data_IF_819007764002
#
_entry.id   IF_819007764002
#
_cell.length_a   1.000
_cell.length_b   1.000
_cell.length_c   1.000
_cell.angle_alpha   90.00
_cell.angle_beta   90.00
_cell.angle_gamma   90.00
#
_symmetry.space_group_name_H-M   'P 1'
#
loop_
_entity.id
_entity.type
_entity.pdbx_description
1 polymer ?
#
# COMPACT_ATOMS: atom_id res chain seq x y z
N UNK A 1 29.53 -0.63 16.34
CA UNK A 1 29.01 0.13 17.22
C UNK A 1 28.21 1.24 16.91
N UNK A 2 27.13 1.08 16.05
CA UNK A 2 25.95 1.86 15.80
C UNK A 2 25.71 2.57 17.10
N UNK A 3 25.47 3.79 17.51
CA UNK A 3 25.56 3.92 19.03
C UNK A 3 23.57 3.93 19.75
N UNK A 4 23.96 3.45 20.28
CA UNK A 4 21.85 3.14 20.61
C UNK A 4 21.29 4.26 20.54
N UNK A 5 21.50 5.35 20.55
CA UNK A 5 20.64 6.77 20.78
C UNK A 5 20.53 6.56 19.26
N UNK A 6 21.52 6.31 18.12
CA UNK A 6 21.32 6.78 17.02
C UNK A 6 20.16 5.95 16.30
N UNK A 7 19.57 4.63 16.67
CA UNK A 7 18.19 3.93 16.20
C UNK A 7 16.98 4.91 17.26
N UNK A 8 16.87 4.98 18.75
CA UNK A 8 16.34 5.55 19.17
C UNK A 8 15.51 7.21 18.53
N UNK A 9 16.71 7.99 18.35
CA UNK A 9 17.01 9.10 18.05
C UNK A 9 16.62 9.23 16.31
N UNK A 10 17.24 8.57 15.99
CA UNK A 10 16.57 8.78 14.03
C UNK A 10 16.07 7.66 13.44
N UNK A 11 16.49 6.22 13.91
CA UNK A 11 15.91 5.31 13.00
C UNK A 11 14.42 4.77 13.11
N UNK A 12 14.40 4.94 14.61
CA UNK A 12 12.46 4.59 14.86
C UNK A 12 11.84 5.88 14.77
N UNK A 13 12.20 7.42 14.84
CA UNK A 13 11.26 8.04 14.29
C UNK A 13 10.94 8.19 12.67
N UNK A 14 12.04 7.95 11.65
CA UNK A 14 11.76 8.19 10.99
C UNK A 14 11.04 6.95 10.37
N UNK A 15 11.27 5.63 10.60
CA UNK A 15 10.23 4.64 10.06
C UNK A 15 8.89 4.49 10.76
N UNK A 16 8.30 5.01 11.98
CA UNK A 16 7.33 5.35 12.66
C UNK A 16 6.76 6.51 11.08
N UNK A 17 7.47 7.36 11.31
CA UNK A 17 6.69 8.49 10.31
C UNK A 17 6.50 8.46 9.12
N UNK A 18 7.47 7.81 8.58
CA UNK A 18 7.29 6.77 6.99
C UNK A 18 6.19 5.29 7.13
N UNK A 19 5.65 5.02 7.84
CA UNK A 19 5.17 4.13 8.10
C UNK A 19 3.54 4.24 8.30
N UNK A 20 3.38 5.14 9.14
CA UNK A 20 2.32 6.02 9.55
C UNK A 20 1.73 7.08 8.54
N UNK A 21 2.73 7.96 7.87
CA UNK A 21 2.29 8.46 6.94
C UNK A 21 2.27 7.74 5.28
N UNK A 22 2.92 6.73 5.17
CA UNK A 22 2.58 5.83 3.73
C UNK A 22 1.71 5.06 3.88
N UNK A 23 1.42 4.93 5.22
CA UNK A 23 -0.44 4.16 5.19
C UNK A 23 -1.43 4.91 5.35
N UNK A 24 -1.43 5.96 5.25
CA UNK A 24 -2.92 7.01 4.85
C UNK A 24 -2.42 7.55 3.87
N UNK A 25 -1.20 7.61 2.97
CA UNK A 25 -1.10 8.01 1.78
C UNK A 25 -1.40 7.11 0.80
N UNK A 26 -1.14 6.06 1.19
CA UNK A 26 -1.81 4.29 0.35
C UNK A 26 -3.07 4.53 0.80
N UNK A 27 -3.91 4.83 1.76
CA UNK A 27 -5.15 5.03 1.88
C UNK A 27 -5.86 6.03 0.61
N UNK A 28 -5.24 6.91 1.02
CA UNK A 28 -6.01 7.98 0.02
C UNK A 28 -6.00 7.50 -1.75
N UNK A 29 -4.53 7.04 -2.29
CA UNK A 29 -4.82 7.07 -3.38
C UNK A 29 -4.92 5.73 -3.96
N UNK A 30 -5.21 4.54 -2.54
CA UNK A 30 -5.64 3.14 -3.36
C UNK A 30 -7.10 3.64 -3.71
N UNK A 31 -7.96 4.82 -2.34
CA UNK A 31 -9.25 5.27 -2.96
C UNK A 31 -9.36 5.92 -4.53
N UNK A 32 -8.76 7.10 -4.27
CA UNK A 32 -8.89 8.05 -5.52
C UNK A 32 -8.80 6.92 -6.58
N UNK A 33 -7.65 5.63 -6.97
CA UNK A 33 -7.69 4.93 -7.87
C UNK A 33 -8.62 3.93 -7.93
N UNK A 34 -9.48 3.36 -7.13
CA UNK A 34 -10.43 2.52 -6.68
C UNK A 34 -11.93 3.00 -7.73
N UNK A 35 -11.71 4.64 -7.03
CA UNK A 35 -13.10 5.36 -7.43
C UNK A 35 -12.96 5.90 -9.26
N UNK A 36 -11.53 5.78 -9.69
CA UNK A 36 -11.04 5.83 -11.02
C UNK A 36 -11.50 5.16 -11.91
N UNK A 37 -11.29 3.53 -11.30
CA UNK A 37 -10.99 2.39 -12.18
C UNK A 37 -12.32 2.22 -11.84
N UNK A 38 -13.38 2.25 -11.11
CA UNK A 38 -15.05 2.24 -10.85
C UNK A 38 -15.76 2.79 -11.63
N UNK A 39 -15.36 3.77 -11.87
CA UNK A 39 -16.60 4.77 -12.57
C UNK A 39 -16.36 4.84 -14.38
N UNK A 40 -15.14 4.30 -14.79
CA UNK A 40 -14.12 4.56 -15.93
C UNK A 40 -14.08 2.84 -16.70
N UNK A 41 -13.75 2.43 -15.78
CA UNK A 41 -13.61 0.83 -16.21
C UNK A 41 -13.90 -0.01 -15.43
N UNK A 42 -15.26 -0.47 -15.07
CA UNK A 42 -16.19 -1.29 -14.02
C UNK A 42 -15.15 -2.56 -14.24
N UNK A 43 -15.09 -3.04 -15.67
CA UNK A 43 -14.85 -4.21 -16.56
C UNK A 43 -13.74 -5.02 -15.87
N UNK A 44 -12.61 -4.00 -15.34
CA UNK A 44 -11.23 -4.31 -14.88
C UNK A 44 -11.36 -5.52 -13.76
N UNK A 45 -12.44 -4.64 -12.34
CA UNK A 45 -12.50 -5.33 -11.67
C UNK A 45 -13.33 -5.90 -11.74
N UNK A 46 -12.16 -7.75 -11.29
CA UNK A 46 -13.23 -8.84 -11.19
C UNK A 46 -13.86 -8.50 -9.85
N UNK A 47 -15.25 -8.64 -10.41
CA UNK A 47 -16.27 -8.57 -9.01
C UNK A 47 -15.79 -9.49 -8.31
N UNK A 48 -15.29 -9.21 -6.61
CA UNK A 48 -14.31 -10.29 -6.10
C UNK A 48 -15.28 -10.83 -5.56
N UNK A 49 -15.01 -12.11 -6.11
CA UNK A 49 -15.36 -13.61 -4.98
C UNK A 49 -14.78 -13.42 -4.17
N UNK A 50 -14.29 -12.46 -3.46
CA UNK A 50 -13.60 -12.56 -1.71
C UNK A 50 -14.62 -11.97 -1.19
N UNK A 51 -16.14 -12.62 -0.97
CA UNK A 51 -16.90 -13.83 -0.20
C UNK A 51 -15.65 -15.19 0.39
N UNK A 52 -14.69 -14.69 0.42
CA UNK A 52 -13.80 -15.61 1.26
C UNK A 52 -14.62 -15.77 2.38
N UNK A 53 -14.83 -17.14 2.75
CA UNK A 53 -16.09 -17.40 3.98
C UNK A 53 -14.85 -16.96 5.48
N UNK A 54 -14.36 -16.39 5.24
CA UNK A 54 -13.52 -16.34 6.47
C UNK A 54 -12.74 -14.88 6.88
N UNK A 55 -12.68 -14.52 5.76
CA UNK A 55 -12.69 -12.74 6.38
C UNK A 55 -13.62 -12.04 4.96
N UNK A 56 -14.89 -11.57 6.40
CA UNK A 56 -15.32 -10.80 5.71
C UNK A 56 -14.50 -9.21 5.82
N UNK A 57 -13.93 -8.52 5.19
CA UNK A 57 -12.80 -7.44 5.19
C UNK A 57 -13.71 -6.38 5.34
N UNK A 58 -13.91 -5.50 6.61
CA UNK A 58 -13.83 -4.64 7.23
C UNK A 58 -14.72 -3.54 5.57
N UNK A 59 -15.30 -3.67 5.30
CA UNK A 59 -15.84 -3.02 3.43
C UNK A 59 -14.84 -1.67 3.43
N UNK A 60 -14.51 -0.79 4.50
CA UNK A 60 -13.80 -0.13 4.16
C UNK A 60 -12.16 -0.21 4.21
N UNK A 61 -11.45 -1.15 3.81
CA UNK A 61 -10.08 -1.52 3.16
C UNK A 61 -10.06 -2.32 1.98
N UNK A 62 -11.59 -2.97 1.50
CA UNK A 62 -11.12 -3.74 0.69
C UNK A 62 -10.51 -3.20 -0.86
N UNK A 63 -10.91 -2.05 -0.99
CA UNK A 63 -10.53 -1.52 -1.86
C UNK A 63 -9.05 -1.41 -1.96
N UNK A 64 -8.43 -1.19 -1.37
CA UNK A 64 -6.38 -1.42 -1.16
C UNK A 64 -6.30 -3.01 -1.57
N UNK A 65 -7.16 -3.44 -1.32
CA UNK A 65 -6.29 -4.86 -1.92
C UNK A 65 -6.86 -5.55 -3.03
N UNK A 66 -8.31 -4.60 -3.80
CA UNK A 66 -7.96 -4.92 -5.04
C UNK A 66 -7.48 -4.13 -6.09
N UNK A 67 -6.95 -2.92 -5.74
CA UNK A 67 -6.00 -2.13 -6.07
C UNK A 67 -4.78 -2.72 -6.37
N UNK A 68 -4.24 -3.24 -5.42
CA UNK A 68 -2.88 -4.08 -5.32
C UNK A 68 -3.05 -5.16 -6.47
N UNK A 69 -4.00 -5.85 -6.17
CA UNK A 69 -4.22 -6.93 -7.12
C UNK A 69 -4.43 -6.15 -8.33
N UNK A 70 -4.93 -5.44 -9.19
CA UNK A 70 -5.15 -5.22 -10.30
C UNK A 70 -3.40 -4.24 -10.57
N UNK A 71 -2.26 -4.00 -9.91
CA UNK A 71 -1.34 -3.54 -10.13
C UNK A 71 -0.51 -5.29 -10.28
N UNK A 72 -0.91 -5.66 -9.79
CA UNK A 72 0.41 -7.07 -9.52
C UNK A 72 -0.49 -7.85 -10.95
N UNK A 73 -1.41 -7.94 -11.34
CA UNK A 73 -1.60 -8.51 -12.63
C UNK A 73 -1.54 -7.63 -13.48
N UNK A 74 -1.25 -6.05 -13.74
CA UNK A 74 -0.36 -5.47 -14.55
C UNK A 74 -1.83 -5.17 -15.33
N UNK A 75 -3.30 -5.44 -15.06
CA UNK A 75 -4.00 -4.87 -15.61
C UNK A 75 -3.96 -3.53 -16.01
N UNK A 76 -3.79 -2.82 -14.82
CA UNK A 76 -3.95 -1.15 -14.83
C UNK A 76 -3.30 -0.48 -16.24
N UNK A 77 -2.53 -1.29 -16.93
CA UNK A 77 -2.09 -0.88 -18.49
C UNK A 77 -2.50 -0.61 -19.32
N UNK A 78 -4.03 -1.19 -19.32
CA UNK A 78 -5.21 -0.42 -19.82
C UNK A 78 -5.84 0.32 -19.68
N UNK A 79 -5.65 1.20 -18.95
CA UNK A 79 -6.36 2.41 -18.64
C UNK A 79 -5.35 3.29 -19.47
N UNK A 80 -6.07 4.04 -20.23
CA UNK A 80 -5.84 5.11 -21.26
C UNK A 80 -4.67 6.32 -20.67
N UNK A 81 -5.28 6.73 -19.90
CA UNK A 81 -4.60 7.60 -19.08
C UNK A 81 -3.40 7.28 -18.61
N UNK A 82 -1.91 7.96 -18.89
CA UNK A 82 -0.92 8.11 -18.69
C UNK A 82 -0.16 8.34 -17.01
N UNK A 83 -1.45 9.20 -16.62
CA UNK A 83 -1.18 9.78 -15.41
C UNK A 83 -1.84 8.67 -14.37
N UNK A 84 -2.65 8.06 -14.77
CA UNK A 84 -3.45 7.57 -13.84
C UNK A 84 -2.39 5.82 -13.49
N UNK A 85 -2.07 5.76 -14.41
CA UNK A 85 -0.96 4.45 -14.88
C UNK A 85 0.14 4.87 -13.75
N UNK A 86 0.73 6.13 -13.62
CA UNK A 86 1.80 6.45 -12.66
C UNK A 86 1.77 6.37 -11.75
N UNK A 87 0.23 7.09 -11.23
CA UNK A 87 -0.12 6.56 -9.81
C UNK A 87 -0.62 5.62 -9.37
N UNK A 88 -0.30 4.40 -9.83
CA UNK A 88 -0.64 3.04 -9.68
C UNK A 88 0.58 2.64 -9.55
N UNK A 89 1.41 3.61 -9.97
CA UNK A 89 3.39 3.51 -9.57
C UNK A 89 3.83 3.61 -8.18
N UNK A 90 3.32 5.18 -7.92
CA UNK A 90 3.35 5.94 -6.98
C UNK A 90 2.85 4.66 -5.80
N UNK A 91 1.80 4.76 -5.65
CA UNK A 91 1.03 3.43 -4.85
C UNK A 91 1.80 2.42 -4.41
N UNK A 92 2.12 2.13 -5.40
CA UNK A 92 3.01 0.77 -5.14
C UNK A 92 4.49 0.78 -4.45
N UNK A 93 5.04 1.88 -5.00
CA UNK A 93 6.17 2.68 -4.19
C UNK A 93 5.72 2.80 -3.05
N UNK A 94 5.10 3.46 -2.49
CA UNK A 94 4.59 4.35 -0.94
C UNK A 94 4.61 2.48 -0.08
N UNK A 95 3.48 1.66 -0.71
CA UNK A 95 3.40 0.39 -0.35
C UNK A 95 4.66 -0.18 0.24
N UNK A 96 5.50 -0.56 -0.57
CA UNK A 96 6.38 -0.95 -0.87
C UNK A 96 7.62 -0.25 0.34
N UNK A 97 7.59 0.90 0.44
CA UNK A 97 8.37 2.24 2.07
C UNK A 97 7.43 1.70 2.93
N UNK A 98 6.21 1.80 2.72
CA UNK A 98 5.59 1.52 4.33
C UNK A 98 5.76 -0.32 4.68
N UNK A 99 6.36 -1.01 3.78
CA UNK A 99 6.31 -2.39 4.39
C UNK A 99 7.75 -2.39 4.40
N UNK A 100 8.89 -1.94 3.89
CA UNK A 100 10.12 -2.37 4.25
C UNK A 100 10.30 -1.31 5.67
N UNK A 101 9.68 0.07 5.97
CA UNK A 101 9.87 0.79 7.48
C UNK A 101 9.32 0.14 8.59
N UNK A 102 8.00 -0.85 8.46
CA UNK A 102 7.73 -2.04 9.36
C UNK A 102 8.55 -2.89 9.30
N UNK A 103 9.45 -3.69 8.54
CA UNK A 103 10.09 -4.52 7.99
C UNK A 103 11.22 -4.46 9.11
N UNK A 104 12.21 -3.18 9.08
CA UNK A 104 13.05 -2.51 10.17
C UNK A 104 12.88 -2.23 11.47
N UNK A 105 11.42 -1.91 11.52
CA UNK A 105 11.32 -1.52 12.74
C UNK A 105 11.00 -2.90 13.73
N UNK A 106 10.14 -4.16 12.78
CA UNK A 106 10.48 -5.47 13.58
C UNK A 106 11.30 -6.35 14.13
N UNK A 107 12.33 -5.92 12.73
CA UNK A 107 13.64 -6.43 12.78
C UNK A 107 14.74 -5.91 13.87
N UNK A 108 14.28 -4.61 14.00
CA UNK A 108 15.14 -3.73 15.42
C UNK A 108 14.24 -4.27 16.84
N UNK A 109 13.15 -4.65 16.78
CA UNK A 109 12.14 -5.07 18.04
C UNK A 109 12.65 -6.64 18.34
N UNK A 110 13.18 -7.00 17.33
CA UNK A 110 13.57 -8.62 17.74
C UNK A 110 14.72 -8.61 17.95
N UNK A 111 15.58 -7.28 18.04
CA UNK A 111 17.17 -7.39 18.28
C UNK A 111 17.86 -7.93 17.21
N UNK A 112 17.37 -7.97 16.11
CA UNK A 112 18.14 -8.61 15.03
C UNK A 112 19.68 -7.32 14.42
N UNK A 113 18.90 -5.99 14.74
CA UNK A 113 19.75 -4.96 14.29
C UNK A 113 19.40 -3.72 15.42
#
# INVERSE_FOLDING_TARGET
MTAPGFFVDVVLPACVSTALGGFFLMLILSRLLYDYVERNYCTLFERTQSQTWWVDQDQAMAFVGDIWALTRSGRYRRIDSTAIRLLFGINAIIGALTISALAVLALGFLGVI
#
